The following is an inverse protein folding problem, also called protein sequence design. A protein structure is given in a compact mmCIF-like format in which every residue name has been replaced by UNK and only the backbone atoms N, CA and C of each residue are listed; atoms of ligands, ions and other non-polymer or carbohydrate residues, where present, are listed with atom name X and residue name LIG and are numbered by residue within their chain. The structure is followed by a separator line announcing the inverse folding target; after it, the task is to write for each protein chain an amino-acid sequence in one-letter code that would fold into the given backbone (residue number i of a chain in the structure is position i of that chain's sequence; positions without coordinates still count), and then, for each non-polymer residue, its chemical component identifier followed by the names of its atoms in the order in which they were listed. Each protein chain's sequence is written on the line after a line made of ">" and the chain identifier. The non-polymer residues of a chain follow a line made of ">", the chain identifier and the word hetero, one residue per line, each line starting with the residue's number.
data_IF_647760235166
#
_entry.id   IF_647760235166
#
_cell.length_a   1.000
_cell.length_b   1.000
_cell.length_c   1.000
_cell.angle_alpha   90.00
_cell.angle_beta   90.00
_cell.angle_gamma   90.00
#
_symmetry.space_group_name_H-M   'P 1'
#
loop_
_entity.id
_entity.type
_entity.pdbx_description
1 polymer ?
#
# COMPACT_ATOMS: atom_id res chain seq x y z
N UNK A 1 -21.81 -8.83 1.07
CA UNK A 1 -22.13 -8.91 -0.16
C UNK A 1 -23.68 -9.83 -0.02
N UNK A 2 -24.21 -10.40 -1.02
CA UNK A 2 -25.42 -11.58 -0.12
C UNK A 2 -24.84 -13.03 -0.59
N UNK A 3 -25.03 -13.62 0.55
CA UNK A 3 -25.40 -15.48 0.61
C UNK A 3 -26.50 -15.87 1.03
N UNK A 4 -26.73 -17.14 -0.04
CA UNK A 4 -27.75 -17.85 -0.13
C UNK A 4 -26.75 -18.65 0.84
N UNK A 5 -27.69 -18.99 2.15
CA UNK A 5 -28.00 -20.22 2.92
C UNK A 5 -28.26 -21.46 2.34
N UNK A 6 -28.24 -22.70 2.77
CA UNK A 6 -29.02 -24.16 2.61
C UNK A 6 -30.30 -24.24 2.94
N UNK A 7 -30.99 -22.73 2.82
CA UNK A 7 -32.61 -22.98 3.54
C UNK A 7 -32.89 -21.92 2.33
N UNK A 8 -32.25 -21.12 1.27
CA UNK A 8 -32.68 -20.38 0.30
C UNK A 8 -32.70 -19.00 0.67
N UNK A 9 -32.41 -18.35 1.98
CA UNK A 9 -32.76 -17.34 2.51
C UNK A 9 -31.34 -16.64 2.14
N UNK A 10 -31.02 -15.43 1.65
CA UNK A 10 -30.11 -14.31 1.23
C UNK A 10 -29.96 -13.48 2.44
N UNK A 11 -28.42 -13.82 3.43
CA UNK A 11 -28.05 -13.33 4.66
C UNK A 11 -26.97 -12.38 3.71
N UNK A 12 -26.84 -10.81 4.19
CA UNK A 12 -25.66 -10.07 3.92
C UNK A 12 -24.47 -10.61 4.77
N UNK A 13 -23.34 -10.76 4.62
CA UNK A 13 -22.34 -11.04 4.77
C UNK A 13 -21.14 -9.80 4.39
N UNK A 14 -20.31 -9.78 5.42
CA UNK A 14 -18.93 -9.10 5.22
C UNK A 14 -18.24 -10.39 4.27
N UNK A 15 -17.21 -9.08 3.28
CA UNK A 15 -16.58 -9.88 2.36
C UNK A 15 -15.46 -10.96 2.84
N UNK A 16 -14.95 -10.62 3.97
CA UNK A 16 -14.25 -11.56 4.83
C UNK A 16 -14.80 -12.54 5.01
N UNK A 17 -15.99 -13.05 5.13
CA UNK A 17 -16.69 -14.23 5.73
C UNK A 17 -17.10 -14.80 4.87
N UNK A 18 -16.84 -14.64 3.31
CA UNK A 18 -17.08 -15.83 2.02
C UNK A 18 -15.58 -16.70 2.41
N UNK A 19 -16.64 -18.39 2.35
CA UNK A 19 -15.61 -19.47 2.76
C UNK A 19 -16.47 -20.12 1.34
N UNK A 20 -15.01 -20.64 0.72
CA UNK A 20 -14.89 -21.44 -0.61
C UNK A 20 -16.53 -22.24 -0.26
N UNK A 21 -16.73 -22.61 -1.27
CA UNK A 21 -18.39 -23.24 -2.12
C UNK A 21 -19.22 -22.27 -1.52
N UNK A 22 -19.50 -21.11 -0.66
CA UNK A 22 -20.21 -20.33 -0.33
C UNK A 22 -21.17 -19.82 -2.44
N UNK A 23 -22.53 -20.21 -2.11
CA UNK A 23 -23.04 -19.37 -2.98
C UNK A 23 -23.61 -17.91 -2.77
N UNK A 24 -22.98 -16.99 -3.82
CA UNK A 24 -23.76 -15.20 -3.59
C UNK A 24 -24.23 -15.06 -4.49
N UNK A 25 -25.54 -14.62 -4.32
CA UNK A 25 -25.80 -13.52 -5.31
C UNK A 25 -25.67 -12.24 -5.86
N UNK A 26 -25.30 -12.39 -6.94
CA UNK A 26 -24.71 -10.82 -7.72
C UNK A 26 -25.33 -9.81 -8.27
N UNK A 27 -25.79 -8.91 -7.89
CA UNK A 27 -26.88 -8.11 -8.64
C UNK A 27 -26.21 -7.47 -10.10
N UNK A 28 -27.04 -6.94 -10.64
CA UNK A 28 -26.95 -6.24 -11.35
C UNK A 28 -26.34 -4.70 -10.78
N UNK A 29 -24.69 -4.52 -11.28
CA UNK A 29 -24.36 -3.21 -10.55
C UNK A 29 -23.28 -3.66 -10.10
N UNK A 30 -23.31 -4.93 -9.12
CA UNK A 30 -22.47 -5.35 -8.29
C UNK A 30 -21.28 -5.32 -8.45
N UNK A 31 -20.22 -5.46 -7.88
CA UNK A 31 -18.60 -6.10 -8.03
C UNK A 31 -18.46 -7.51 -7.64
N UNK A 32 -18.13 -8.61 -8.17
CA UNK A 32 -17.56 -9.46 -7.80
C UNK A 32 -16.86 -9.56 -6.57
N UNK A 33 -17.38 -9.94 -5.65
CA UNK A 33 -16.15 -9.94 -4.11
C UNK A 33 -15.35 -10.98 -3.96
N UNK A 34 -15.25 -11.97 -4.49
CA UNK A 34 -14.26 -12.74 -4.54
C UNK A 34 -14.55 -13.40 -5.74
N UNK A 35 -13.01 -14.68 -6.00
CA UNK A 35 -13.19 -15.69 -7.25
C UNK A 35 -13.82 -16.55 -7.01
N UNK A 36 -14.58 -16.95 -8.41
CA UNK A 36 -15.52 -17.85 -8.32
C UNK A 36 -16.46 -18.44 -9.36
N UNK A 37 -17.13 -19.11 -9.72
CA UNK A 37 -17.66 -19.83 -11.07
C UNK A 37 -19.24 -19.28 -10.66
N UNK A 38 -19.62 -19.21 -11.79
CA UNK A 38 -20.79 -19.11 -12.11
C UNK A 38 -22.08 -19.93 -12.29
N UNK A 39 -22.70 -20.29 -11.25
CA UNK A 39 -23.37 -21.51 -11.14
C UNK A 39 -25.02 -21.05 -12.10
N UNK A 40 -25.91 -20.28 -11.85
CA UNK A 40 -27.10 -19.99 -12.61
C UNK A 40 -27.12 -18.65 -13.35
N UNK A 41 -27.66 -18.36 -14.01
CA UNK A 41 -27.93 -16.98 -14.76
C UNK A 41 -26.73 -17.00 -15.59
N UNK A 42 -27.05 -15.65 -16.61
CA UNK A 42 -26.62 -15.15 -17.81
C UNK A 42 -26.56 -13.79 -17.55
N UNK A 43 -25.07 -12.99 -17.70
CA UNK A 43 -24.77 -11.40 -17.62
C UNK A 43 -23.66 -11.07 -18.45
N UNK A 44 -23.64 -9.92 -18.66
CA UNK A 44 -22.66 -8.94 -19.05
C UNK A 44 -21.47 -8.62 -17.73
N UNK A 45 -20.63 -8.86 -17.89
CA UNK A 45 -19.35 -8.37 -17.06
C UNK A 45 -18.26 -7.73 -17.90
N UNK A 46 -18.09 -6.53 -16.89
CA UNK A 46 -17.08 -5.70 -17.54
C UNK A 46 -15.46 -6.41 -16.13
N UNK A 47 -14.78 -6.29 -17.52
CA UNK A 47 -13.40 -6.16 -16.85
C UNK A 47 -12.54 -5.59 -16.98
N UNK A 48 -12.41 -4.31 -17.30
CA UNK A 48 -11.61 -3.37 -17.30
C UNK A 48 -10.86 -2.89 -15.90
N UNK A 49 -11.13 -3.24 -15.18
CA UNK A 49 -10.34 -3.01 -13.73
C UNK A 49 -8.96 -4.34 -13.93
N UNK A 50 -9.44 -5.26 -14.49
CA UNK A 50 -8.06 -6.19 -14.74
C UNK A 50 -7.57 -6.66 -16.06
N UNK A 51 -8.20 -6.29 -17.20
CA UNK A 51 -7.28 -5.98 -18.76
C UNK A 51 -7.49 -4.91 -19.38
N UNK A 52 -8.16 -3.85 -18.65
CA UNK A 52 -8.05 -3.01 -19.15
C UNK A 52 -9.09 -2.64 -20.69
N UNK A 53 -10.03 -3.45 -20.76
CA UNK A 53 -10.97 -3.54 -22.04
C UNK A 53 -12.46 -3.31 -21.01
N UNK A 54 -12.74 -2.30 -21.90
CA UNK A 54 -14.59 -1.70 -21.53
C UNK A 54 -15.18 -2.50 -22.21
N UNK A 55 -14.94 -3.44 -23.03
CA UNK A 55 -16.23 -4.51 -24.05
C UNK A 55 -16.43 -5.12 -23.09
N UNK A 56 -17.98 -5.17 -22.83
CA UNK A 56 -18.78 -6.15 -21.99
C UNK A 56 -18.49 -7.21 -22.49
N UNK A 57 -18.07 -8.68 -21.97
CA UNK A 57 -18.35 -10.08 -22.08
C UNK A 57 -19.10 -10.28 -21.53
N UNK A 58 -19.96 -11.07 -22.52
CA UNK A 58 -20.63 -12.14 -22.00
C UNK A 58 -20.37 -13.24 -21.34
N UNK A 59 -21.17 -13.42 -19.81
CA UNK A 59 -20.65 -14.37 -18.70
C UNK A 59 -21.98 -15.08 -18.29
N UNK A 60 -21.52 -16.61 -18.32
CA UNK A 60 -22.99 -17.75 -17.77
C UNK A 60 -21.84 -18.67 -17.16
N UNK A 61 -22.81 -19.42 -17.21
CA UNK A 61 -23.00 -21.07 -16.32
C UNK A 61 -21.69 -21.55 -16.34
N UNK A 62 -20.58 -21.82 -15.97
CA UNK A 62 -19.79 -22.70 -15.64
C UNK A 62 -18.49 -21.45 -15.81
N UNK A 63 -18.66 -20.25 -16.26
CA UNK A 63 -17.33 -18.99 -16.45
C UNK A 63 -16.90 -18.60 -15.13
N UNK A 64 -15.51 -19.08 -15.06
CA UNK A 64 -14.53 -18.33 -13.79
C UNK A 64 -14.60 -16.41 -13.89
N UNK A 65 -14.94 -15.85 -12.67
CA UNK A 65 -15.07 -14.86 -12.59
C UNK A 65 -14.26 -13.99 -11.04
N UNK A 66 -13.29 -13.26 -11.57
CA UNK A 66 -12.20 -13.00 -10.57
C UNK A 66 -12.69 -12.00 -10.02
N UNK A 67 -12.14 -11.55 -8.67
CA UNK A 67 -12.22 -10.63 -7.47
C UNK A 67 -12.49 -9.37 -8.55
N UNK A 68 -13.43 -8.09 -8.68
CA UNK A 68 -13.41 -7.03 -8.77
C UNK A 68 -14.29 -6.51 -10.70
N UNK A 69 -14.21 -7.78 -11.00
CA UNK A 69 -15.30 -7.46 -12.12
C UNK A 69 -16.30 -6.96 -11.82
N UNK A 70 -17.34 -6.18 -13.14
CA UNK A 70 -18.17 -5.46 -12.37
C UNK A 70 -19.53 -6.61 -13.60
N UNK A 71 -20.34 -6.81 -12.58
CA UNK A 71 -22.02 -7.46 -13.41
C UNK A 71 -22.82 -5.85 -13.64
N UNK A 72 -22.88 -6.02 -15.08
CA UNK A 72 -24.03 -5.39 -15.75
C UNK A 72 -25.57 -5.69 -15.56
N UNK A 73 -25.63 -6.39 -15.94
CA UNK A 73 -27.36 -6.35 -16.91
C UNK A 73 -28.27 -7.49 -16.18
N UNK A 74 -27.66 -8.91 -15.72
CA UNK A 74 -28.46 -9.74 -15.25
C UNK A 74 -28.12 -10.15 -13.84
N UNK A 75 -28.97 -11.14 -12.82
CA UNK A 75 -28.29 -11.25 -11.46
C UNK A 75 -28.31 -12.80 -12.30
N UNK A 76 -26.45 -13.14 -11.04
CA UNK A 76 -26.08 -14.15 -10.88
C UNK A 76 -25.75 -14.92 -9.95
N UNK A 77 -25.77 -16.58 -9.44
CA UNK A 77 -25.46 -16.71 -8.54
C UNK A 77 -23.60 -17.27 -8.81
N UNK A 78 -22.72 -16.78 -8.29
CA UNK A 78 -21.45 -17.26 -7.80
C UNK A 78 -21.31 -18.33 -7.10
N UNK A 79 -20.91 -19.31 -7.32
CA UNK A 79 -19.79 -20.17 -6.54
C UNK A 79 -18.60 -19.63 -5.95
N UNK A 80 -18.18 -19.15 -4.24
CA UNK A 80 -16.77 -18.73 -4.37
C UNK A 80 -15.69 -19.96 -4.46
N UNK A 81 -14.47 -20.19 -4.88
CA UNK A 81 -13.51 -20.77 -5.55
C UNK A 81 -12.76 -20.46 -4.32
N UNK A 82 -12.42 -19.14 -3.91
CA UNK A 82 -11.27 -18.95 -2.90
C UNK A 82 -11.64 -18.06 -1.46
N UNK A 83 -11.81 -17.94 -0.48
CA UNK A 83 -11.13 -16.79 0.25
C UNK A 83 -11.17 -15.40 -0.26
N UNK A 84 -12.04 -14.07 0.73
CA UNK A 84 -11.87 -13.08 0.62
C UNK A 84 -10.45 -12.90 0.30
N UNK A 85 -9.39 -13.17 0.78
CA UNK A 85 -8.26 -13.25 1.40
C UNK A 85 -7.23 -13.77 0.60
N UNK A 86 -7.43 -14.70 -0.42
CA UNK A 86 -7.00 -15.54 -1.05
C UNK A 86 -7.08 -14.57 -2.82
N UNK A 87 -8.10 -14.19 -3.33
CA UNK A 87 -8.54 -13.27 -4.33
C UNK A 87 -7.59 -12.96 -4.96
N UNK A 88 -7.63 -12.57 -6.19
CA UNK A 88 -6.14 -12.42 -7.16
C UNK A 88 -6.31 -10.61 -7.05
N UNK A 89 -7.20 -9.91 -6.38
CA UNK A 89 -6.84 -8.33 -5.81
C UNK A 89 -6.40 -8.41 -4.70
N UNK A 90 -6.43 -9.24 -3.48
CA UNK A 90 -5.80 -9.66 -2.54
C UNK A 90 -4.17 -9.99 -2.44
N UNK A 91 -3.98 -10.38 -3.41
CA UNK A 91 -2.30 -10.61 -3.92
C UNK A 91 -1.62 -9.55 -4.70
N UNK A 92 -2.61 -8.89 -5.27
CA UNK A 92 -2.14 -7.65 -5.93
C UNK A 92 -1.76 -6.31 -5.41
N UNK A 93 -2.91 -6.49 -4.45
CA UNK A 93 -2.85 -5.10 -2.90
C UNK A 93 -1.01 -5.87 -2.13
N UNK A 94 -1.20 -7.06 -1.64
CA UNK A 94 0.23 -7.67 -1.21
C UNK A 94 1.58 -7.44 -1.77
N UNK A 95 1.33 -8.37 -3.18
CA UNK A 95 2.92 -7.03 -3.95
C UNK A 95 2.58 -6.09 -3.94
N UNK A 96 2.36 -4.82 -4.12
CA UNK A 96 2.08 -3.46 -3.91
C UNK A 96 2.71 -3.35 -3.11
N UNK A 97 2.43 -3.84 -1.64
CA UNK A 97 2.61 -2.98 -0.41
C UNK A 97 3.98 -3.89 -0.10
N UNK A 98 4.61 -5.29 -0.63
CA UNK A 98 6.03 -5.93 -0.38
C UNK A 98 6.79 -5.02 -1.32
N UNK A 99 6.82 -4.43 -2.09
CA UNK A 99 7.09 -2.95 -3.64
C UNK A 99 7.49 -2.47 -2.17
N UNK A 100 6.56 -1.62 -1.98
CA UNK A 100 6.81 -0.42 -1.29
C UNK A 100 7.66 -0.61 0.20
N UNK A 101 7.08 -1.37 0.67
CA UNK A 101 8.21 -1.78 2.03
C UNK A 101 9.66 -2.16 1.53
N UNK A 102 10.40 -2.23 0.02
CA UNK A 102 11.44 -1.92 -0.49
C UNK A 102 12.41 -0.21 -0.22
N UNK A 103 11.15 0.25 -0.68
CA UNK A 103 11.64 1.56 -0.72
C UNK A 103 12.19 2.35 0.77
N UNK A 104 11.01 1.77 1.30
CA UNK A 104 11.19 2.35 3.00
C UNK A 104 12.38 1.76 3.57
N UNK A 105 13.22 0.62 3.32
CA UNK A 105 14.32 0.72 3.86
C UNK A 105 15.61 1.08 3.84
N UNK A 106 15.48 1.28 2.70
CA UNK A 106 16.92 3.13 2.21
C UNK A 106 16.36 3.95 2.89
N UNK A 107 15.15 4.94 3.07
CA UNK A 107 14.86 5.43 3.78
C UNK A 107 15.09 5.57 5.14
N UNK A 108 15.26 4.63 5.57
CA UNK A 108 15.34 4.41 6.94
C UNK A 108 16.81 4.08 7.39
N UNK A 109 17.51 3.39 6.64
CA UNK A 109 19.54 3.32 6.75
C UNK A 109 19.69 4.86 6.41
N UNK A 110 18.88 5.94 5.47
CA UNK A 110 19.60 7.06 5.32
C UNK A 110 19.46 7.92 7.07
N UNK A 111 17.58 8.17 7.33
CA UNK A 111 17.03 8.48 8.49
C UNK A 111 18.23 8.38 9.64
N UNK A 112 18.69 7.26 10.08
CA UNK A 112 19.75 6.33 11.01
C UNK A 112 21.19 7.15 10.38
N UNK A 113 21.62 7.04 9.62
CA UNK A 113 23.02 8.04 9.36
C UNK A 113 22.47 9.44 9.90
N UNK A 114 21.50 10.09 9.39
CA UNK A 114 21.58 11.64 9.67
C UNK A 114 21.04 11.69 11.26
N UNK A 115 20.45 10.74 11.80
CA UNK A 115 20.18 10.37 13.07
C UNK A 115 21.65 10.87 14.08
N UNK A 116 22.41 9.75 13.67
CA UNK A 116 23.63 10.00 14.15
C UNK A 116 24.90 11.37 13.77
N UNK A 117 24.09 11.99 12.48
CA UNK A 117 25.35 12.83 12.15
C UNK A 117 24.77 14.24 13.05
N UNK A 118 23.49 14.17 13.06
CA UNK A 118 23.17 15.85 14.15
C UNK A 118 24.06 15.98 15.44
N UNK A 119 23.81 14.79 16.38
CA UNK A 119 24.65 14.90 17.54
C UNK A 119 26.59 15.17 17.53
N UNK A 120 26.54 14.61 16.05
CA UNK A 120 28.59 14.49 15.79
C UNK A 120 28.70 16.13 15.58
N UNK A 121 28.20 16.84 14.62
CA UNK A 121 27.95 17.69 14.26
C UNK A 121 27.86 18.90 15.49
N UNK A 122 27.02 18.78 16.27
CA UNK A 122 26.70 19.63 17.57
C UNK A 122 28.56 19.40 19.26
N UNK A 123 28.48 18.29 18.88
CA UNK A 123 29.65 17.96 19.58
C UNK A 123 31.24 18.81 19.29
N UNK A 124 31.05 18.48 17.41
CA UNK A 124 32.45 18.98 17.30
C UNK A 124 32.78 20.67 17.59
N UNK A 125 31.40 21.28 17.12
CA UNK A 125 30.84 22.68 17.27
C UNK A 125 31.30 22.99 19.01
N UNK A 126 30.78 22.19 19.65
CA UNK A 126 31.11 22.57 20.85
C UNK A 126 32.23 22.33 21.77
N UNK A 127 33.23 21.49 21.20
CA UNK A 127 34.49 21.04 21.23
C UNK A 127 35.36 22.47 20.65
N UNK A 128 35.01 22.85 19.32
CA UNK A 128 35.52 24.01 18.69
C UNK A 128 35.58 25.16 19.80
N UNK A 129 34.40 25.01 20.73
CA UNK A 129 34.02 26.71 21.06
C UNK A 129 34.77 26.35 22.72
N UNK A 130 35.03 25.41 22.96
CA UNK A 130 35.27 25.11 24.06
C UNK A 130 37.12 25.06 24.30
N UNK A 131 37.45 24.67 23.05
CA UNK A 131 38.96 24.51 22.75
C UNK A 131 39.40 25.80 22.20
N UNK A 132 39.36 26.79 21.94
CA UNK A 132 39.47 28.14 21.70
C UNK A 132 38.93 29.23 23.12
N UNK A 133 38.35 28.55 23.72
CA UNK A 133 38.28 29.65 24.97
C UNK A 133 39.44 29.09 26.01
N UNK A 134 39.92 27.89 26.07
CA UNK A 134 40.84 27.08 27.18
C UNK A 134 42.35 27.56 26.29
N UNK A 135 42.67 27.96 24.79
CA UNK A 135 43.50 28.80 24.21
C UNK A 135 44.10 29.83 24.58
N UNK A 136 42.17 30.43 25.36
CA UNK A 136 42.73 32.21 25.56
C UNK A 136 42.03 32.95 24.13
N UNK A 137 41.54 32.79 23.09
CA UNK A 137 41.17 32.83 22.11
C UNK A 137 39.88 33.71 23.02
N UNK A 138 39.74 35.15 22.50
CA UNK A 138 38.04 35.85 22.74
C UNK A 138 37.12 34.90 22.99
N UNK A 139 35.93 35.52 23.64
CA UNK A 139 35.02 34.85 23.64
C UNK A 139 33.98 35.01 21.88
N UNK A 140 34.09 36.22 21.77
CA UNK A 140 33.95 36.59 20.54
C UNK A 140 34.59 35.82 19.08
N UNK A 141 35.44 35.10 18.94
CA UNK A 141 36.32 34.43 18.23
C UNK A 141 35.80 32.94 18.37
N UNK A 142 35.40 32.35 19.80
CA UNK A 142 35.50 31.28 19.80
C UNK A 142 33.76 30.78 19.27
N UNK A 143 32.71 32.20 19.14
CA UNK A 143 31.60 31.70 18.73
C UNK A 143 31.58 31.76 17.23
N UNK A 144 32.11 32.70 17.19
CA UNK A 144 32.28 33.12 15.60
C UNK A 144 33.25 31.49 14.58
N UNK A 145 34.13 30.99 15.42
CA UNK A 145 34.64 29.39 14.66
C UNK A 145 33.52 28.62 15.11
N UNK A 146 32.55 28.11 16.00
CA UNK A 146 32.01 27.43 16.41
C UNK A 146 30.54 27.80 15.55
N UNK A 147 30.10 28.70 15.21
CA UNK A 147 29.28 28.72 14.09
C UNK A 147 29.66 28.44 13.12
N UNK A 148 30.95 28.98 12.40
CA UNK A 148 31.59 28.08 11.12
C UNK A 148 31.63 26.64 10.83
N UNK A 149 32.06 26.51 12.26
CA UNK A 149 31.67 24.56 12.02
C UNK A 149 30.48 24.45 11.74
N UNK A 150 29.34 24.96 12.69
CA UNK A 150 28.09 24.33 11.86
C UNK A 150 27.57 24.88 10.90
N UNK A 151 28.06 25.61 9.86
CA UNK A 151 28.08 26.15 8.63
C UNK A 151 28.37 25.16 7.52
N UNK A 152 29.68 25.02 7.89
CA UNK A 152 30.48 24.20 6.57
C UNK A 152 30.10 22.44 7.04
N UNK A 153 29.55 21.86 8.13
CA UNK A 153 29.03 20.59 8.44
C UNK A 153 27.39 20.67 7.74
N UNK A 154 26.52 21.65 7.56
CA UNK A 154 25.22 21.64 7.20
C UNK A 154 25.70 20.73 5.90
N UNK A 155 25.00 19.41 5.62
CA UNK A 155 24.62 18.07 5.05
C UNK A 155 23.16 18.71 3.75
N UNK A 156 23.22 20.28 3.74
CA UNK A 156 22.30 20.92 2.67
C UNK A 156 22.53 20.11 1.16
N UNK A 157 23.41 19.58 0.97
CA UNK A 157 23.60 18.99 -0.87
C UNK A 157 23.37 17.69 -0.59
N UNK A 158 23.23 16.61 0.82
CA UNK A 158 22.68 15.55 0.40
C UNK A 158 21.52 15.57 0.97
N UNK A 159 20.51 16.63 1.16
CA UNK A 159 18.83 16.41 1.36
C UNK A 159 18.35 16.44 -0.06
N UNK A 160 18.82 17.41 -0.60
CA UNK A 160 18.55 17.88 -2.42
C UNK A 160 18.37 16.35 -3.06
N UNK A 161 19.38 15.85 -2.94
CA UNK A 161 19.84 14.57 -3.48
C UNK A 161 18.53 13.20 -3.41
N UNK A 162 18.55 13.63 -1.91
CA UNK A 162 17.36 12.31 -1.45
C UNK A 162 15.81 12.49 -2.24
N UNK A 163 15.73 13.89 -2.48
CA UNK A 163 14.47 13.87 -3.54
C UNK A 163 13.13 14.25 -2.68
N UNK A 164 13.27 14.95 -1.64
CA UNK A 164 12.25 15.82 -0.41
C UNK A 164 11.58 16.50 -1.51
#
# INVERSE_FOLDING_TARGET
>A
AQRIGANGEATSVAVSNIAPNDLLIILPGDRIPVDGIVETGNSQADFSMINGETAPVLIGVGQKLLAGVLNLSGSITLRASAKSDDSFLAEIARLIEAGEQSKSQYVRLADKAAAAYVPLVHGTALLTFLGWLVVGGGFEQAIWNACAVLIITCPCAFLIKLGF
#
